data_IF_240250543395
#
_entry.id   IF_240250543395
#
_cell.length_a   1.000
_cell.length_b   1.000
_cell.length_c   1.000
_cell.angle_alpha   90.00
_cell.angle_beta   90.00
_cell.angle_gamma   90.00
#
_symmetry.space_group_name_H-M   'P 1'
#
loop_
_entity.id
_entity.type
_entity.pdbx_description
1 polymer ?
#
# COMPACT_ATOMS: atom_id res chain seq x y z
N UNK A 1 1.91 9.26 6.35
CA UNK A 1 1.68 9.80 4.90
C UNK A 1 0.77 9.17 4.17
N UNK A 2 -0.82 9.70 3.40
CA UNK A 2 -1.69 8.87 2.62
C UNK A 2 -1.58 8.35 1.31
N UNK A 3 -1.69 7.59 0.33
CA UNK A 3 -1.79 7.78 -0.92
C UNK A 3 -0.53 8.32 -1.63
N UNK A 4 0.89 7.46 -1.09
CA UNK A 4 1.98 7.52 -1.37
C UNK A 4 2.26 6.77 -2.32
N UNK A 5 1.38 5.72 -2.76
CA UNK A 5 1.57 5.10 -4.06
C UNK A 5 0.92 5.19 -5.36
N UNK A 6 0.68 6.70 -5.31
CA UNK A 6 -0.08 7.57 -6.95
C UNK A 6 0.88 8.70 -6.41
N UNK A 7 1.82 8.92 -5.69
CA UNK A 7 2.46 10.44 -5.66
C UNK A 7 4.02 10.20 -5.82
N UNK A 8 4.52 8.98 -5.18
CA UNK A 8 5.96 8.47 -5.15
C UNK A 8 6.24 7.52 -5.80
N UNK A 9 6.33 7.68 -7.31
CA UNK A 9 6.26 6.64 -8.35
C UNK A 9 7.81 6.18 -8.32
N UNK A 10 8.92 6.99 -8.19
CA UNK A 10 10.33 7.03 -8.17
C UNK A 10 10.48 5.84 -6.71
N UNK A 11 11.87 4.95 -7.02
CA UNK A 11 12.32 4.35 -5.64
C UNK A 11 12.58 4.89 -4.91
N UNK A 12 13.58 5.51 -5.33
CA UNK A 12 14.82 6.76 -4.61
C UNK A 12 13.80 7.99 -3.73
N UNK A 13 12.49 8.61 -4.36
CA UNK A 13 11.93 9.71 -3.84
C UNK A 13 11.35 8.95 -3.01
N UNK A 14 10.84 7.79 -2.80
CA UNK A 14 9.83 7.20 -2.05
C UNK A 14 11.15 6.62 -0.50
N UNK A 15 12.27 6.30 -0.83
CA UNK A 15 12.92 6.11 0.29
C UNK A 15 13.35 6.89 0.50
N UNK A 16 13.82 8.17 0.22
CA UNK A 16 14.38 9.47 0.51
C UNK A 16 12.98 9.99 1.60
N UNK A 17 11.64 9.78 1.39
CA UNK A 17 10.76 10.07 1.95
C UNK A 17 10.48 9.00 3.31
N UNK A 18 10.76 8.19 3.06
CA UNK A 18 10.69 7.07 4.28
C UNK A 18 12.12 7.20 5.43
N UNK A 19 12.83 7.58 4.76
CA UNK A 19 14.17 7.99 5.76
C UNK A 19 13.87 9.29 6.84
N UNK A 20 12.55 10.15 6.16
CA UNK A 20 11.71 10.90 7.77
C UNK A 20 11.17 10.18 8.89
N UNK A 21 11.21 8.65 8.53
CA UNK A 21 10.56 8.35 9.47
C UNK A 21 9.37 8.16 10.13
N UNK A 22 8.97 8.60 9.01
CA UNK A 22 7.49 8.71 9.02
C UNK A 22 6.22 7.42 8.31
N UNK A 23 5.12 7.25 8.86
CA UNK A 23 4.77 5.82 8.29
C UNK A 23 4.05 6.19 6.34
N UNK A 24 4.65 5.34 6.01
CA UNK A 24 4.46 5.58 4.26
C UNK A 24 2.86 4.14 4.17
N UNK A 25 2.02 5.19 3.64
CA UNK A 25 0.59 4.39 3.02
C UNK A 25 0.69 4.45 2.23
N UNK A 26 0.02 3.13 1.69
CA UNK A 26 -0.05 2.38 0.41
C UNK A 26 -1.15 2.06 0.25
N UNK A 27 -2.51 2.85 0.13
CA UNK A 27 -4.23 3.18 0.53
C UNK A 27 -4.91 2.63 -0.75
N UNK A 28 -4.28 2.72 -1.97
CA UNK A 28 -4.87 2.60 -2.91
C UNK A 28 -4.79 0.94 -3.67
N UNK A 29 -5.12 -0.12 -2.62
CA UNK A 29 -5.26 -1.06 -3.42
C UNK A 29 -6.06 -1.40 -4.05
N UNK A 30 -6.33 -2.35 -5.09
CA UNK A 30 -7.80 -3.04 -5.85
C UNK A 30 -7.69 -1.81 -6.69
N UNK A 31 -7.27 -0.46 -6.83
CA UNK A 31 -7.22 0.53 -7.83
C UNK A 31 -6.52 0.54 -9.06
N UNK A 32 -7.03 0.65 -10.22
CA UNK A 32 -6.62 0.28 -11.28
C UNK A 32 -7.67 0.62 -12.50
N UNK A 33 -7.48 2.14 -12.21
CA UNK A 33 -8.37 2.95 -13.50
C UNK A 33 -7.47 3.91 -14.29
N UNK A 34 -8.11 3.86 -15.58
CA UNK A 34 -7.31 4.75 -17.13
C UNK A 34 -7.45 5.90 -16.66
N UNK A 35 -8.57 6.93 -15.88
CA UNK A 35 -8.59 7.82 -15.61
C UNK A 35 -8.94 8.20 -14.45
N UNK A 36 -7.78 8.74 -13.52
CA UNK A 36 -7.77 8.87 -12.18
C UNK A 36 -8.08 10.84 -11.97
N UNK A 37 -9.35 11.14 -11.58
CA UNK A 37 -9.98 12.69 -11.27
C UNK A 37 -9.01 13.51 -10.52
N UNK A 38 -8.87 12.76 -9.43
CA UNK A 38 -7.66 13.48 -8.46
C UNK A 38 -6.18 14.17 -9.21
N UNK A 39 -5.64 13.78 -9.79
CA UNK A 39 -4.70 13.31 -10.67
C UNK A 39 -4.63 13.25 -11.58
N UNK A 40 -5.06 13.65 -12.96
CA UNK A 40 -5.47 13.56 -14.47
C UNK A 40 -3.82 13.35 -15.29
N UNK A 41 -2.87 14.23 -14.69
CA UNK A 41 -1.74 13.88 -14.88
C UNK A 41 -0.66 12.93 -15.23
N UNK A 42 -1.72 11.81 -13.91
CA UNK A 42 -0.66 10.82 -13.37
C UNK A 42 -1.62 9.72 -14.24
N UNK A 43 -0.86 8.61 -14.61
CA UNK A 43 -1.33 7.01 -14.93
C UNK A 43 -1.37 6.63 -13.27
N UNK A 44 -2.33 5.85 -13.34
CA UNK A 44 -2.95 4.97 -11.87
C UNK A 44 -1.94 3.65 -12.36
N UNK A 45 -1.06 3.86 -10.80
CA UNK A 45 -0.32 2.16 -10.38
C UNK A 45 -1.62 0.92 -10.32
N UNK A 46 -1.27 0.05 -10.81
CA UNK A 46 -1.70 -1.16 -10.51
C UNK A 46 -1.03 -1.98 -8.82
N UNK A 47 -1.57 -3.10 -8.62
CA UNK A 47 -1.16 -3.49 -7.58
C UNK A 47 0.11 -4.02 -7.68
N UNK A 48 0.85 -4.55 -8.93
CA UNK A 48 1.93 -5.09 -8.89
C UNK A 48 3.11 -3.95 -9.11
N UNK A 49 3.07 -2.78 -9.85
CA UNK A 49 3.79 -1.02 -9.39
C UNK A 49 3.85 -0.98 -7.90
N UNK A 50 2.64 -0.67 -7.46
CA UNK A 50 2.67 -1.18 -5.54
C UNK A 50 3.71 -1.76 -4.98
N UNK A 51 3.30 -3.20 -4.98
CA UNK A 51 4.35 -3.96 -4.35
C UNK A 51 5.93 -3.94 -4.79
N UNK A 52 6.10 -3.61 -5.75
CA UNK A 52 7.65 -3.01 -6.30
C UNK A 52 8.07 -1.96 -5.18
N UNK A 53 7.40 -1.42 -5.13
CA UNK A 53 7.66 0.27 -4.33
C UNK A 53 7.96 -0.67 -2.74
N UNK A 54 6.93 -1.44 -2.59
CA UNK A 54 6.77 -1.96 -1.09
C UNK A 54 8.18 -2.78 -1.26
N UNK A 55 8.20 -3.55 -1.72
CA UNK A 55 9.27 -4.77 -1.90
C UNK A 55 11.01 -3.42 -1.88
N UNK A 56 11.71 -2.61 -2.28
CA UNK A 56 12.34 -1.64 -1.99
C UNK A 56 12.51 -1.21 -1.25
N UNK A 57 10.93 -0.58 -0.28
CA UNK A 57 11.16 0.31 1.04
C UNK A 57 12.03 -1.21 1.81
N UNK A 58 11.18 -2.35 1.44
CA UNK A 58 11.47 -3.54 2.78
C UNK A 58 13.09 -3.78 2.23
N UNK A 59 13.66 -3.75 1.27
CA UNK A 59 14.84 -3.97 0.96
C UNK A 59 16.06 -2.88 1.67
N UNK A 60 15.68 -1.82 1.71
CA UNK A 60 15.89 -0.65 2.11
C UNK A 60 15.89 -0.79 4.23
N UNK A 61 15.54 -1.24 4.38
CA UNK A 61 14.86 -1.63 5.97
C UNK A 61 14.37 -0.85 6.38
N UNK A 62 13.30 -0.15 5.84
CA UNK A 62 12.31 0.30 5.93
C UNK A 62 10.51 -0.19 6.24
N UNK A 63 10.83 -1.26 7.09
CA UNK A 63 9.29 -2.60 6.53
C UNK A 63 8.58 -2.06 7.85
N UNK A 64 8.97 -1.26 8.77
CA UNK A 64 8.61 -1.07 10.18
C UNK A 64 7.70 -0.70 10.04
N UNK A 65 7.37 0.89 9.21
CA UNK A 65 6.67 1.93 8.95
C UNK A 65 5.96 2.10 7.14
N UNK A 66 5.96 0.75 6.69
CA UNK A 66 4.93 0.58 6.10
C UNK A 66 2.98 0.10 6.49
N UNK A 67 2.27 0.97 6.01
CA UNK A 67 0.88 0.71 6.30
C UNK A 67 0.00 0.57 4.72
N UNK A 68 -0.90 -0.03 4.58
CA UNK A 68 -1.16 -0.17 3.33
C UNK A 68 -2.83 -0.37 3.70
N UNK A 69 -4.15 0.17 3.02
CA UNK A 69 -5.09 0.15 2.76
C UNK A 69 -5.58 -0.17 1.17
N UNK A 70 -7.17 0.14 1.31
CA UNK A 70 -7.69 0.41 0.37
C UNK A 70 -8.82 1.98 -0.06
N UNK A 71 -8.79 2.51 0.55
CA UNK A 71 -9.26 3.90 0.99
C UNK A 71 -10.87 4.06 0.19
N UNK A 72 -11.21 2.69 0.80
CA UNK A 72 -12.92 2.37 -0.21
C UNK A 72 -13.62 3.50 0.29
N UNK A 73 -13.84 4.47 -0.34
CA UNK A 73 -14.53 5.33 -0.41
C UNK A 73 -15.61 5.76 -1.52
N UNK A 74 -15.74 4.75 -2.77
CA UNK A 74 -17.23 5.00 -3.36
C UNK A 74 -17.87 3.51 -3.40
N UNK A 75 -19.01 3.81 -3.69
CA UNK A 75 -19.70 2.18 -4.11
C UNK A 75 -18.99 1.28 -5.16
N UNK A 76 -18.54 1.50 -6.37
CA UNK A 76 -18.44 0.46 -7.54
C UNK A 76 -17.26 -0.29 -6.62
N UNK A 77 -16.54 0.26 -5.96
CA UNK A 77 -15.19 -0.44 -5.15
C UNK A 77 -15.43 -1.62 -4.54
N UNK A 78 -17.09 -2.02 -4.24
CA UNK A 78 -17.32 -2.70 -3.09
C UNK A 78 -17.90 -4.03 -3.82
N UNK A 79 -17.52 -5.02 -3.27
CA UNK A 79 -18.16 -6.43 -3.97
C UNK A 79 -19.10 -6.79 -4.25
N UNK A 80 -20.25 -6.19 -3.56
CA UNK A 80 -21.65 -5.75 -4.04
C UNK A 80 -21.55 -5.37 -5.39
N UNK A 81 -21.02 -3.86 -6.07
CA UNK A 81 -21.41 -3.95 -7.17
C UNK A 81 -20.11 -4.23 -8.12
N UNK A 82 -19.47 -5.12 -7.90
CA UNK A 82 -18.57 -5.89 -8.79
C UNK A 82 -16.89 -5.34 -8.47
N UNK A 83 -16.87 -4.61 -7.44
CA UNK A 83 -15.59 -3.60 -7.03
C UNK A 83 -14.93 -4.99 -6.06
N UNK A 84 -13.57 -5.07 -5.72
CA UNK A 84 -12.39 -5.41 -4.96
C UNK A 84 -12.95 -5.85 -3.43
N UNK A 85 -13.31 -4.52 -2.56
CA UNK A 85 -13.69 -5.10 -1.72
C UNK A 85 -12.94 -4.77 -0.25
N UNK A 86 -13.12 -5.01 0.57
CA UNK A 86 -11.94 -4.78 1.82
C UNK A 86 -11.26 -6.26 1.83
N UNK A 87 -11.57 -7.62 1.25
CA UNK A 87 -11.19 -8.62 1.43
C UNK A 87 -9.86 -8.14 0.90
N UNK A 88 -9.52 -7.74 -0.53
CA UNK A 88 -8.50 -7.36 -1.55
C UNK A 88 -7.41 -8.04 -1.06
N UNK A 89 -6.76 -7.28 -0.06
CA UNK A 89 -5.33 -7.27 0.30
C UNK A 89 -5.32 -8.80 1.17
N UNK A 90 -5.86 -9.15 1.80
CA UNK A 90 -6.08 -10.81 2.08
C UNK A 90 -6.00 -11.77 1.19
N UNK A 91 -6.49 -11.62 0.43
CA UNK A 91 -7.71 -12.16 -0.58
C UNK A 91 -6.21 -12.38 -1.55
N UNK A 92 -6.07 -11.30 -2.41
CA UNK A 92 -4.95 -11.43 -3.28
C UNK A 92 -3.57 -10.61 -3.34
N UNK A 93 -3.96 -9.49 -2.39
CA UNK A 93 -2.29 -8.61 -2.41
C UNK A 93 -1.39 -9.74 -1.52
N UNK A 94 -1.71 -10.34 -0.47
CA UNK A 94 -0.49 -11.13 0.57
C UNK A 94 -0.55 -12.50 -0.32
N UNK A 95 -1.47 -13.22 -0.63
CA UNK A 95 -0.59 -14.27 -1.64
C UNK A 95 0.61 -13.78 -2.78
N UNK A 96 0.72 -12.26 -3.26
CA UNK A 96 1.38 -11.28 -4.60
C UNK A 96 2.49 -11.40 -3.89
N UNK A 97 2.40 -10.85 -2.30
CA UNK A 97 3.74 -10.51 -1.94
C UNK A 97 4.86 -11.73 -1.34
N UNK A 98 4.02 -12.71 -0.63
CA UNK A 98 4.87 -14.05 -0.82
C UNK A 98 5.74 -14.56 -2.19
N UNK A 99 4.64 -14.39 -3.56
CA UNK A 99 5.11 -14.65 -4.50
C UNK A 99 6.23 -13.80 -5.26
N UNK A 100 6.36 -12.82 -4.50
CA UNK A 100 7.83 -11.86 -4.78
C UNK A 100 8.33 -11.44 -3.56
N UNK A 101 8.66 -12.71 -2.51
CA UNK A 101 9.55 -12.35 -1.92
C UNK A 101 9.77 -11.62 -1.02
N UNK A 102 8.89 -11.59 -0.48
CA UNK A 102 7.90 -11.11 1.11
C UNK A 102 8.08 -11.70 1.71
N UNK A 103 8.84 -11.69 2.90
CA UNK A 103 9.15 -13.02 3.79
C UNK A 103 8.06 -12.73 4.84
N UNK A 104 7.30 -13.82 5.51
CA UNK A 104 6.20 -13.93 6.25
C UNK A 104 5.88 -12.98 7.04
N UNK A 105 7.72 -12.59 7.66
CA UNK A 105 7.85 -11.91 9.05
C UNK A 105 7.23 -10.37 8.68
N UNK A 106 7.98 -10.02 7.21
CA UNK A 106 7.35 -8.84 6.65
C UNK A 106 5.49 -8.50 6.52
N UNK A 107 5.14 -9.71 5.76
CA UNK A 107 4.02 -9.31 5.24
C UNK A 107 3.31 -9.35 6.75
N UNK A 108 3.54 -10.26 7.76
CA UNK A 108 3.05 -9.83 9.14
C UNK A 108 3.39 -8.58 10.02
N UNK A 109 4.35 -7.68 9.79
CA UNK A 109 4.45 -6.24 9.96
C UNK A 109 3.52 -5.32 9.52
N UNK A 110 3.79 -6.02 7.53
CA UNK A 110 2.31 -4.83 7.04
C UNK A 110 0.85 -4.52 7.50
N UNK A 111 0.49 -6.21 7.88
CA UNK A 111 -0.53 -6.13 7.50
C UNK A 111 -1.43 -6.66 9.22
N UNK A 112 -0.09 -6.06 10.17
CA UNK A 112 -0.92 -6.41 11.62
C UNK A 112 -0.02 -5.47 12.65
N UNK A 113 1.48 -5.83 12.39
CA UNK A 113 2.18 -5.47 13.43
C UNK A 113 2.51 -3.70 13.22
N UNK A 114 2.76 -3.54 12.60
CA UNK A 114 2.85 -1.99 12.01
C UNK A 114 1.49 -0.72 12.35
N UNK A 115 -0.03 -1.43 11.40
CA UNK A 115 -0.79 -0.35 12.29
C UNK A 115 -1.24 -0.74 13.63
N UNK A 116 -0.80 -1.55 14.08
CA UNK A 116 -1.56 -2.03 15.59
C UNK A 116 -0.29 -0.96 16.38
N UNK A 117 1.04 -0.61 15.89
CA UNK A 117 2.17 -0.01 16.65
C UNK A 117 1.49 1.64 16.06
N UNK A 118 1.07 1.67 14.94
CA UNK A 118 0.57 3.11 14.69
C UNK A 118 -0.83 3.71 16.06
N UNK A 119 -1.70 2.83 15.69
CA UNK A 119 -2.77 3.34 16.29
C UNK A 119 -3.09 2.98 17.91
N UNK A 120 -2.07 2.27 18.56
CA UNK A 120 -1.77 2.54 20.07
C UNK A 120 -1.90 3.72 20.69
N UNK A 121 -2.32 4.44 21.13
CA UNK A 121 -2.52 5.85 22.36
C UNK A 121 -1.81 5.30 23.58
N UNK A 122 -0.51 5.96 24.02
CA UNK A 122 0.09 5.66 25.22
C UNK A 122 -0.54 6.71 26.28
N UNK A 123 -0.56 6.16 27.68
CA UNK A 123 -1.16 7.33 28.33
C UNK A 123 0.09 7.41 29.34
#
# INVERSE_FOLDING_TARGET
MSHLDRTLLEETQLAEFASLGCYCEHDLFGIETSHYQPGIAQDMPNDAQRLRLLKYLVDQGYEDKIVVGHDIHTKHRLMKFGGHGYSHILLNVVPKMLKRGFSPDVVNKITRVNPQTWLTFFK
#
